data_IF_242039636033
#
_entry.id   IF_242039636033
#
_cell.length_a   1.000
_cell.length_b   1.000
_cell.length_c   1.000
_cell.angle_alpha   90.00
_cell.angle_beta   90.00
_cell.angle_gamma   90.00
#
_symmetry.space_group_name_H-M   'P 1'
#
loop_
_entity.id
_entity.type
_entity.pdbx_description
1 polymer ?
#
# COMPACT_ATOMS: atom_id res chain seq x y z
N UNK A 1 -33.89 -28.71 65.89
CA UNK A 1 -34.50 -27.80 65.08
C UNK A 1 -32.95 -27.13 64.77
N UNK A 2 -32.35 -27.32 63.40
CA UNK A 2 -31.37 -26.82 63.17
C UNK A 2 -31.79 -26.28 61.60
N UNK A 3 -31.72 -24.90 61.58
CA UNK A 3 -31.65 -24.21 60.40
C UNK A 3 -30.32 -24.19 59.44
N UNK A 4 -29.95 -24.62 58.63
CA UNK A 4 -28.79 -24.61 57.47
C UNK A 4 -29.41 -23.20 56.66
N UNK A 5 -28.15 -21.95 56.51
CA UNK A 5 -28.26 -21.35 56.22
C UNK A 5 -27.26 -21.16 54.89
N UNK A 6 -28.20 -21.69 53.47
CA UNK A 6 -27.18 -21.82 52.47
C UNK A 6 -26.90 -20.32 51.46
N UNK A 7 -25.48 -19.95 51.61
CA UNK A 7 -24.91 -18.68 51.10
C UNK A 7 -24.74 -19.52 49.70
N UNK A 8 -25.44 -18.71 48.79
CA UNK A 8 -24.68 -18.35 47.17
C UNK A 8 -24.00 -17.40 47.19
N UNK A 9 -23.06 -17.93 46.60
CA UNK A 9 -21.96 -17.53 46.56
C UNK A 9 -22.11 -16.48 44.75
N UNK A 10 -22.10 -15.91 44.51
CA UNK A 10 -22.70 -14.94 43.52
C UNK A 10 -20.97 -14.44 42.55
N UNK A 11 -20.58 -15.61 41.51
CA UNK A 11 -19.52 -15.52 41.10
C UNK A 11 -19.50 -14.44 39.76
N UNK A 12 -19.40 -13.35 40.23
CA UNK A 12 -19.13 -12.38 38.74
C UNK A 12 -17.69 -12.87 38.09
N UNK A 13 -18.57 -13.20 36.62
CA UNK A 13 -17.54 -12.90 35.75
C UNK A 13 -17.77 -12.01 35.24
N UNK A 14 -16.03 -10.81 35.17
CA UNK A 14 -15.55 -9.48 35.02
C UNK A 14 -15.73 -10.16 33.35
N UNK A 15 -16.55 -10.09 32.43
CA UNK A 15 -16.11 -10.49 30.87
C UNK A 15 -15.30 -9.26 30.55
N UNK A 16 -13.85 -8.90 30.47
CA UNK A 16 -12.92 -8.22 29.78
C UNK A 16 -13.36 -7.93 28.32
N UNK A 17 -14.38 -7.05 27.89
CA UNK A 17 -14.35 -7.09 26.21
C UNK A 17 -13.12 -6.46 25.61
N UNK A 18 -11.71 -7.28 25.31
CA UNK A 18 -10.82 -6.84 24.61
C UNK A 18 -11.23 -6.65 23.23
N UNK A 19 -10.70 -5.01 22.78
CA UNK A 19 -10.90 -4.39 21.77
C UNK A 19 -10.29 -5.14 21.09
N UNK A 20 -10.83 -6.84 20.07
CA UNK A 20 -9.24 -6.91 19.12
C UNK A 20 -9.63 -5.69 18.03
N UNK A 21 -8.30 -5.08 18.20
CA UNK A 21 -7.79 -4.24 17.07
C UNK A 21 -7.89 -5.31 15.67
N UNK A 22 -8.45 -5.29 14.67
CA UNK A 22 -8.13 -6.04 13.36
C UNK A 22 -6.97 -5.28 13.00
N UNK A 23 -5.93 -5.68 12.88
CA UNK A 23 -4.79 -5.41 12.58
C UNK A 23 -5.05 -6.69 11.28
N UNK A 24 -5.46 -6.41 10.32
CA UNK A 24 -5.39 -7.26 9.27
C UNK A 24 -3.59 -7.48 8.89
N UNK A 25 -3.12 -7.97 8.98
CA UNK A 25 -1.59 -8.88 9.14
C UNK A 25 -1.02 -8.52 7.36
N UNK A 26 -0.53 -7.54 7.29
CA UNK A 26 0.63 -7.88 6.02
C UNK A 26 1.76 -7.82 6.63
N UNK A 27 1.78 -9.68 6.68
CA UNK A 27 2.86 -9.55 7.75
C UNK A 27 4.22 -9.62 7.47
N UNK A 28 4.89 -8.46 6.23
CA UNK A 28 6.14 -8.70 5.78
C UNK A 28 6.28 -7.22 5.59
N UNK A 29 5.50 -6.08 5.33
CA UNK A 29 5.74 -4.47 5.75
C UNK A 29 5.80 -4.31 6.57
N UNK A 30 7.12 -3.50 6.69
CA UNK A 30 7.36 -2.68 8.47
C UNK A 30 7.69 -1.03 7.90
N UNK A 31 6.60 0.13 8.13
CA UNK A 31 6.60 0.87 8.30
C UNK A 31 8.08 2.01 8.66
N UNK A 32 8.53 2.74 8.51
CA UNK A 32 9.67 3.49 9.18
C UNK A 32 9.16 4.21 10.11
N UNK A 33 7.67 4.64 10.18
CA UNK A 33 7.54 5.41 11.42
C UNK A 33 6.18 5.09 11.54
N UNK A 34 5.20 5.26 13.15
CA UNK A 34 4.30 5.17 13.34
C UNK A 34 3.58 5.33 12.12
N UNK A 35 1.51 4.45 11.61
CA UNK A 35 1.01 4.97 10.54
C UNK A 35 0.18 6.20 11.44
N UNK A 36 0.47 6.87 12.72
CA UNK A 36 -0.66 8.00 13.05
C UNK A 36 0.67 9.02 12.71
N UNK A 37 1.76 9.12 12.24
CA UNK A 37 3.00 9.96 11.83
C UNK A 37 2.38 10.29 10.76
N UNK A 38 2.23 9.08 10.10
CA UNK A 38 2.20 9.48 8.02
C UNK A 38 0.55 10.18 8.33
N UNK A 39 -0.58 9.79 9.09
CA UNK A 39 -1.72 10.56 9.12
C UNK A 39 -1.61 12.43 8.82
N UNK A 40 -0.35 12.89 9.64
CA UNK A 40 -0.03 13.84 9.82
C UNK A 40 0.60 14.88 8.36
N UNK A 41 0.97 14.06 7.68
CA UNK A 41 1.80 14.51 6.68
C UNK A 41 1.16 14.42 4.88
N UNK A 42 0.48 13.19 5.27
CA UNK A 42 -0.38 12.58 3.70
C UNK A 42 -1.72 13.26 3.85
N UNK A 43 -2.37 13.26 2.86
CA UNK A 43 -3.67 13.42 2.40
C UNK A 43 -4.40 12.10 2.66
N UNK A 44 -5.84 11.80 3.05
CA UNK A 44 -6.91 10.73 3.44
C UNK A 44 -6.40 9.93 2.46
N UNK A 45 -6.30 10.42 0.80
CA UNK A 45 -6.37 9.49 -0.20
C UNK A 45 -4.85 8.61 -0.42
N UNK A 46 -4.08 9.64 0.41
CA UNK A 46 -2.19 8.70 0.39
C UNK A 46 -2.41 8.18 1.51
N UNK A 47 -3.00 8.64 2.16
CA UNK A 47 -3.00 7.80 3.75
C UNK A 47 -3.63 6.04 3.44
N UNK A 48 -4.85 6.20 2.62
CA UNK A 48 -5.73 4.69 2.39
C UNK A 48 -4.39 4.28 1.49
N UNK A 49 -3.77 4.86 0.66
CA UNK A 49 -3.22 4.18 -0.56
C UNK A 49 -2.06 3.48 0.03
N UNK A 50 -0.74 4.48 0.77
CA UNK A 50 0.19 4.22 1.08
C UNK A 50 0.66 3.58 2.27
N UNK A 51 -0.35 3.97 3.34
CA UNK A 51 -0.30 3.30 4.44
C UNK A 51 -1.34 1.72 4.92
N UNK A 52 -2.42 2.45 4.07
CA UNK A 52 -3.41 1.16 4.36
C UNK A 52 -3.44 0.25 3.44
N UNK A 53 -2.60 0.12 2.31
CA UNK A 53 -2.22 -0.16 0.95
C UNK A 53 -3.61 -0.57 0.39
N UNK A 54 -4.44 0.47 0.03
CA UNK A 54 -5.72 0.54 -0.34
C UNK A 54 -5.19 0.75 -1.98
N UNK A 55 -6.33 0.48 -3.21
CA UNK A 55 -6.21 1.27 -4.69
C UNK A 55 -7.07 1.98 -4.88
N UNK A 56 -6.85 2.65 -5.76
CA UNK A 56 -7.25 3.55 -6.28
C UNK A 56 -8.23 2.78 -7.59
N UNK A 57 -9.63 3.42 -8.04
CA UNK A 57 -10.11 3.34 -8.97
C UNK A 57 -9.64 2.96 -10.51
N UNK A 58 -9.07 2.31 -10.99
CA UNK A 58 -8.99 2.01 -12.35
C UNK A 58 -9.62 3.57 -13.65
N UNK A 59 -8.87 3.82 -14.26
CA UNK A 59 -9.28 5.35 -15.25
C UNK A 59 -10.08 6.41 -14.48
N UNK A 60 -9.99 6.60 -13.54
CA UNK A 60 -10.35 7.42 -12.27
C UNK A 60 -9.17 7.71 -11.08
N UNK A 61 -7.96 7.86 -12.18
CA UNK A 61 -7.20 8.50 -11.33
C UNK A 61 -5.92 9.55 -12.22
N UNK A 62 -4.98 10.42 -11.59
CA UNK A 62 -4.66 11.33 -11.87
C UNK A 62 -3.90 10.83 -13.35
N UNK A 63 -2.81 9.77 -13.04
CA UNK A 63 -1.61 9.22 -13.85
C UNK A 63 -1.62 8.48 -15.14
N UNK A 64 -2.66 7.69 -14.95
CA UNK A 64 -3.25 6.57 -15.88
C UNK A 64 -3.63 6.74 -17.48
N UNK A 65 -3.46 8.13 -17.66
CA UNK A 65 -3.29 8.34 -19.36
C UNK A 65 -2.16 10.14 -19.37
N UNK A 66 -1.40 10.20 -18.26
CA UNK A 66 -0.20 10.64 -18.35
C UNK A 66 0.75 10.78 -19.60
N UNK A 67 1.13 11.20 -20.40
CA UNK A 67 2.04 11.47 -21.41
C UNK A 67 3.21 12.32 -21.73
N UNK A 68 3.07 13.53 -20.76
CA UNK A 68 4.23 14.23 -20.62
C UNK A 68 4.83 13.47 -20.13
N UNK A 69 6.61 14.38 -20.62
CA UNK A 69 7.51 14.07 -20.09
C UNK A 69 8.02 14.85 -18.95
N UNK A 70 8.54 13.78 -17.81
CA UNK A 70 8.84 14.08 -16.28
C UNK A 70 9.39 12.68 -15.54
N UNK A 71 9.74 12.88 -14.48
CA UNK A 71 9.33 11.73 -13.10
C UNK A 71 8.32 12.03 -12.27
N UNK A 72 8.22 11.02 -11.85
CA UNK A 72 7.20 10.46 -11.43
C UNK A 72 7.84 10.44 -9.52
N UNK A 73 7.41 11.05 -8.38
CA UNK A 73 8.36 10.77 -7.22
C UNK A 73 7.36 10.59 -6.21
N UNK A 74 7.87 9.97 -5.13
CA UNK A 74 6.89 9.21 -4.14
C UNK A 74 6.12 10.37 -3.45
N UNK A 75 5.08 10.62 -3.26
CA UNK A 75 3.96 11.43 -2.69
C UNK A 75 4.12 11.88 -1.03
N UNK A 76 5.20 11.04 -0.56
CA UNK A 76 5.69 10.99 0.69
C UNK A 76 6.80 11.46 1.29
N UNK A 77 7.48 11.56 0.14
CA UNK A 77 9.30 11.47 0.25
C UNK A 77 9.69 12.46 -0.86
N UNK A 78 9.04 12.80 -1.68
CA UNK A 78 9.90 13.60 -3.23
C UNK A 78 10.97 12.34 -3.77
N UNK A 79 11.03 11.10 -2.82
CA UNK A 79 12.20 10.39 -4.00
C UNK A 79 12.00 10.25 -5.74
N UNK A 80 12.84 10.04 -6.46
CA UNK A 80 12.26 10.19 -7.61
C UNK A 80 12.23 8.11 -7.78
N UNK A 81 11.10 7.89 -8.03
CA UNK A 81 11.44 6.38 -8.54
C UNK A 81 11.13 6.06 -9.53
N UNK A 82 9.89 6.37 -10.48
CA UNK A 82 9.70 6.64 -12.19
C UNK A 82 9.84 7.62 -13.52
N UNK A 83 10.02 7.27 -14.05
CA UNK A 83 10.35 8.17 -15.56
C UNK A 83 9.66 7.73 -16.72
N UNK A 84 8.89 8.88 -16.87
CA UNK A 84 7.89 9.02 -18.31
C UNK A 84 8.36 8.19 -19.39
N UNK A 85 9.49 8.13 -19.06
CA UNK A 85 10.62 7.19 -20.24
C UNK A 85 10.05 5.86 -20.55
N UNK A 86 9.86 5.21 -19.11
CA UNK A 86 9.64 3.88 -19.15
C UNK A 86 8.04 3.70 -18.65
N UNK A 87 7.11 4.79 -18.86
CA UNK A 87 5.94 4.65 -18.97
C UNK A 87 5.09 4.04 -20.07
N UNK A 88 4.09 3.28 -19.80
CA UNK A 88 3.76 2.65 -21.46
C UNK A 88 1.74 2.60 -20.79
N UNK A 89 1.33 2.78 -21.79
CA UNK A 89 0.01 2.15 -21.93
C UNK A 89 -0.03 1.03 -21.73
N UNK A 90 -0.56 0.46 -20.90
CA UNK A 90 -1.07 -1.34 -20.39
C UNK A 90 -2.53 -1.38 -20.55
N UNK A 91 -3.56 -0.96 -20.54
CA UNK A 91 -4.67 -1.11 -20.68
C UNK A 91 -5.33 -0.98 -19.61
N UNK A 92 -4.79 -1.34 -18.11
CA UNK A 92 -5.33 -1.66 -17.06
C UNK A 92 -6.06 -0.44 -16.40
N UNK A 93 -5.71 0.74 -16.42
CA UNK A 93 -6.49 1.93 -16.39
C UNK A 93 -5.62 2.67 -14.78
N UNK A 94 -4.54 2.23 -14.80
CA UNK A 94 -3.43 2.74 -14.15
C UNK A 94 -2.06 3.10 -14.71
N UNK A 95 -1.15 3.93 -13.87
CA UNK A 95 0.45 4.47 -14.36
C UNK A 95 1.20 2.75 -14.42
N UNK A 96 1.65 2.91 -15.15
CA UNK A 96 2.65 1.50 -16.06
C UNK A 96 3.61 1.83 -15.88
N UNK A 97 4.46 1.45 -15.17
CA UNK A 97 6.05 1.84 -15.62
C UNK A 97 6.74 -0.21 -15.93
N UNK A 98 7.73 0.00 -16.82
CA UNK A 98 8.44 -1.26 -17.23
C UNK A 98 9.75 -1.49 -16.12
N UNK A 99 10.37 -0.26 -15.46
CA UNK A 99 11.00 -0.02 -14.55
C UNK A 99 11.13 0.91 -13.67
N UNK A 100 11.47 0.55 -12.30
CA UNK A 100 12.03 1.84 -11.38
C UNK A 100 13.27 2.29 -11.84
N UNK A 101 13.79 3.78 -11.81
CA UNK A 101 14.53 4.99 -12.04
C UNK A 101 15.76 3.96 -11.10
N UNK A 102 15.62 3.53 -10.38
CA UNK A 102 16.80 2.90 -9.41
C UNK A 102 15.82 1.64 -8.74
N UNK A 103 16.56 0.67 -8.84
CA UNK A 103 15.92 -0.49 -7.91
C UNK A 103 15.99 -0.14 -6.52
N UNK A 104 16.86 -0.05 -6.13
CA UNK A 104 17.77 -0.24 -4.56
C UNK A 104 16.24 1.21 -4.33
N UNK A 105 15.49 1.75 -4.59
CA UNK A 105 14.99 2.61 -4.22
C UNK A 105 13.16 2.24 -3.64
N UNK A 106 13.06 0.82 -4.07
CA UNK A 106 11.98 0.12 -3.98
C UNK A 106 11.89 -1.47 -3.31
N UNK A 107 11.36 -1.55 -2.97
CA UNK A 107 11.62 -3.47 -2.38
C UNK A 107 10.28 -3.81 -3.00
N UNK A 108 10.12 -5.23 -3.20
CA UNK A 108 9.13 -6.19 -3.98
C UNK A 108 8.56 -7.19 -2.59
N UNK A 109 7.57 -7.26 -2.01
CA UNK A 109 7.17 -8.11 -1.12
C UNK A 109 5.92 -8.94 -1.39
N UNK A 110 6.12 -10.18 -0.86
CA UNK A 110 4.81 -11.00 -1.43
C UNK A 110 3.76 -10.51 -0.47
N UNK A 111 2.67 -10.57 -1.72
CA UNK A 111 1.45 -10.05 -0.69
C UNK A 111 -0.05 -10.91 -0.96
N UNK A 112 -0.55 -11.75 0.00
CA UNK A 112 -1.49 -12.68 -0.05
C UNK A 112 -3.13 -12.08 0.44
N UNK A 113 -2.99 -10.62 0.78
CA UNK A 113 -3.99 -10.43 0.85
C UNK A 113 -5.36 -10.74 0.30
N UNK A 114 -6.43 -10.33 0.34
CA UNK A 114 -7.98 -10.62 -0.03
C UNK A 114 -7.58 -11.72 -1.36
N UNK A 115 -7.36 -13.43 -0.79
CA UNK A 115 -7.15 -14.65 -1.31
C UNK A 115 -6.26 -14.19 -3.06
N UNK A 116 -5.71 -13.06 -3.04
CA UNK A 116 -4.72 -13.09 -4.26
C UNK A 116 -3.41 -13.54 -3.86
N UNK A 117 -2.22 -13.64 -4.66
CA UNK A 117 -1.01 -13.87 -4.37
C UNK A 117 -0.51 -12.63 -6.00
N UNK A 118 0.18 -12.04 -5.04
CA UNK A 118 0.89 -10.92 -5.77
C UNK A 118 1.73 -10.18 -5.55
N UNK A 119 2.92 -9.37 -5.91
CA UNK A 119 4.13 -9.12 -5.70
C UNK A 119 4.10 -7.24 -5.42
N UNK A 120 3.77 -7.10 -4.50
CA UNK A 120 3.35 -5.49 -3.78
C UNK A 120 5.43 -5.03 -4.15
N UNK A 121 4.83 -3.77 -4.16
CA UNK A 121 5.74 -2.60 -4.24
C UNK A 121 5.70 -1.40 -3.62
N UNK A 122 6.72 -1.62 -2.77
CA UNK A 122 7.05 -0.28 -1.93
C UNK A 122 7.91 0.17 -1.56
N UNK A 123 7.90 1.55 -1.12
CA UNK A 123 9.24 2.59 -0.70
C UNK A 123 9.87 2.09 0.22
N UNK A 124 11.01 1.48 -0.04
CA UNK A 124 12.13 0.72 0.40
C UNK A 124 12.31 1.65 1.64
N UNK A 125 12.28 3.06 1.58
CA UNK A 125 13.19 3.80 2.26
C UNK A 125 11.73 4.10 3.55
N UNK A 126 10.65 4.07 3.56
CA UNK A 126 9.66 4.11 4.46
C UNK A 126 8.72 2.90 4.66
N UNK A 127 8.46 1.68 3.43
CA UNK A 127 7.90 0.85 3.46
C UNK A 127 6.92 0.91 3.23
N UNK A 128 6.30 2.13 2.44
CA UNK A 128 4.70 2.40 2.06
C UNK A 128 4.47 2.04 0.92
N UNK A 129 3.10 1.67 0.56
CA UNK A 129 3.06 0.55 -0.63
C UNK A 129 2.75 2.03 -1.67
N UNK A 130 3.22 1.58 -2.70
CA UNK A 130 3.15 2.03 -3.84
C UNK A 130 2.14 1.23 -5.01
N UNK A 131 2.04 0.07 -4.83
CA UNK A 131 1.43 -0.72 -6.46
C UNK A 131 1.69 -2.00 -6.31
N UNK A 132 2.05 -2.47 -7.10
CA UNK A 132 2.30 -4.18 -7.80
C UNK A 132 2.93 -4.20 -8.48
N UNK A 133 3.73 -5.39 -8.38
CA UNK A 133 4.87 -5.51 -10.19
C UNK A 133 3.74 -6.79 -10.68
N UNK A 134 3.83 -7.39 -12.07
CA UNK A 134 3.45 -8.61 -12.76
C UNK A 134 4.03 -8.54 -13.91
N UNK A 135 4.21 -10.04 -14.19
CA UNK A 135 4.70 -10.57 -15.30
C UNK A 135 4.11 -10.62 -16.60
N UNK A 136 3.13 -9.87 -16.67
CA UNK A 136 2.60 -9.03 -18.48
C UNK A 136 2.84 -8.09 -19.01
N UNK A 137 4.23 -7.60 -18.72
CA UNK A 137 4.53 -6.12 -19.29
C UNK A 137 5.41 -6.50 -20.87
N UNK A 138 5.78 -5.77 -21.87
CA UNK A 138 6.18 -5.60 -22.79
C UNK A 138 7.09 -6.26 -22.72
N UNK A 139 6.91 -7.51 -23.52
CA UNK A 139 8.77 -8.34 -23.78
C UNK A 139 9.92 -7.87 -23.80
N UNK A 140 9.41 -7.31 -25.07
CA UNK A 140 11.13 -6.64 -25.31
C UNK A 140 11.43 -5.41 -24.80
N UNK A 141 10.87 -5.01 -23.41
CA UNK A 141 11.27 -4.37 -22.65
C UNK A 141 11.54 -4.75 -21.03
N UNK A 142 11.63 -5.81 -21.19
CA UNK A 142 12.29 -6.59 -19.84
C UNK A 142 10.55 -7.30 -18.90
N UNK A 143 9.32 -7.42 -19.81
CA UNK A 143 8.27 -7.98 -19.40
C UNK A 143 7.43 -7.73 -17.99
N UNK A 144 8.41 -7.06 -17.64
CA UNK A 144 7.60 -6.39 -16.28
C UNK A 144 6.62 -5.26 -16.00
N UNK A 145 5.46 -4.93 -15.29
CA UNK A 145 4.69 -3.84 -15.17
C UNK A 145 4.37 -4.02 -14.00
N UNK A 146 4.90 -2.56 -13.66
CA UNK A 146 5.03 -1.78 -12.13
C UNK A 146 3.14 -1.16 -12.54
N UNK A 147 2.30 -2.12 -11.99
CA UNK A 147 1.18 -0.99 -11.95
C UNK A 147 1.24 0.21 -10.43
N UNK A 148 1.17 1.02 -10.87
CA UNK A 148 0.98 1.94 -9.87
C UNK A 148 0.07 2.75 -9.37
N UNK A 149 -0.38 3.10 -8.12
CA UNK A 149 -0.99 4.05 -7.99
C UNK A 149 -0.78 5.37 -7.88
N UNK A 150 -1.95 6.61 -8.59
CA UNK A 150 -1.39 7.92 -8.69
C UNK A 150 -1.54 8.49 -7.33
N UNK A 151 -2.21 8.35 -6.56
CA UNK A 151 -2.27 8.81 -5.28
C UNK A 151 -1.13 8.12 -4.49
N UNK A 152 -0.26 7.71 -5.25
CA UNK A 152 1.08 7.64 -4.52
C UNK A 152 2.20 7.85 -4.63
N UNK A 153 2.30 8.98 -5.70
CA UNK A 153 3.45 9.61 -6.75
C UNK A 153 2.74 10.97 -6.97
N UNK A 154 4.07 12.12 -7.45
CA UNK A 154 3.70 12.91 -7.91
C UNK A 154 4.39 13.14 -9.29
N UNK A 155 3.84 14.02 -10.14
CA UNK A 155 4.37 14.27 -11.89
C UNK A 155 5.27 15.48 -11.14
N UNK A 156 6.38 15.18 -11.91
CA UNK A 156 7.46 16.61 -11.92
C UNK A 156 7.57 16.75 -13.70
N UNK A 157 7.17 17.54 -14.21
CA UNK A 157 7.16 18.01 -15.76
C UNK A 157 8.85 18.52 -15.57
N UNK A 158 9.37 17.78 -16.67
CA UNK A 158 10.87 18.15 -17.14
C UNK A 158 11.02 19.30 -18.07
#
# INVERSE_FOLDING_TARGET
MKRSVLTVLILCILTSFGCQNSDGQNASRKLSKPAAEWKKTLTDNQYHIMVESGTEPPYKNEYWNNHQKGVYVSAATGEVLFSSDDKFDSGTGWPSFVKAVDAKKISIVHDNSFGMSRDEVIEKSTGLHLGHVFDDGPADRGGKRYCMNSGALKFIKK
#
